data_IF_164696475193
#
_entry.id   IF_164696475193
#
_cell.length_a   1.000
_cell.length_b   1.000
_cell.length_c   1.000
_cell.angle_alpha   90.00
_cell.angle_beta   90.00
_cell.angle_gamma   90.00
#
_symmetry.space_group_name_H-M   'P 1'
#
loop_
_entity.id
_entity.type
_entity.pdbx_description
1 polymer ?
#
# COMPACT_ATOMS: atom_id res chain seq x y z
N UNK A 1 2.30 30.03 19.00
CA UNK A 1 3.38 29.10 18.54
C UNK A 1 2.51 27.96 17.69
N UNK A 2 2.24 27.44 16.58
CA UNK A 2 1.61 26.33 16.83
C UNK A 2 2.01 24.79 16.96
N UNK A 3 1.33 24.31 17.99
CA UNK A 3 1.59 23.13 18.40
C UNK A 3 2.07 22.51 17.51
N UNK A 4 3.10 21.88 16.92
CA UNK A 4 3.49 20.65 15.90
C UNK A 4 3.15 19.48 16.99
N UNK A 5 2.53 18.94 15.87
CA UNK A 5 1.53 17.34 16.78
C UNK A 5 2.47 16.64 16.86
N UNK A 6 3.15 15.59 18.25
CA UNK A 6 4.39 14.69 18.12
C UNK A 6 4.34 13.99 17.09
N UNK A 7 6.08 13.69 16.60
CA UNK A 7 5.72 12.46 15.85
C UNK A 7 5.69 11.48 15.76
N UNK A 8 4.97 10.62 14.73
CA UNK A 8 4.51 9.30 15.30
C UNK A 8 5.80 8.34 15.21
N UNK A 9 6.54 8.31 16.46
CA UNK A 9 7.65 7.39 17.01
C UNK A 9 7.31 6.31 16.86
N UNK A 10 8.13 5.20 16.35
CA UNK A 10 8.43 3.85 16.19
C UNK A 10 8.04 2.58 17.01
N UNK A 11 6.76 2.98 17.72
CA UNK A 11 6.00 2.11 18.60
C UNK A 11 4.58 1.68 17.43
N UNK A 12 4.25 1.17 17.30
CA UNK A 12 3.05 0.10 16.62
C UNK A 12 1.99 1.20 15.95
N UNK A 13 1.84 1.86 14.95
CA UNK A 13 0.63 2.50 14.11
C UNK A 13 0.47 1.99 13.15
N UNK A 14 0.40 1.00 12.80
CA UNK A 14 0.42 0.77 11.07
C UNK A 14 -0.43 1.71 10.05
N UNK A 15 0.52 1.75 8.97
CA UNK A 15 0.63 3.29 8.42
C UNK A 15 0.19 2.55 6.90
N UNK A 16 -1.20 3.71 6.72
CA UNK A 16 -1.42 3.23 5.66
C UNK A 16 -0.96 4.05 4.71
N UNK A 17 -0.56 3.54 3.57
CA UNK A 17 -0.04 4.29 2.38
C UNK A 17 -0.86 4.09 1.14
N UNK A 18 -1.65 5.00 0.50
CA UNK A 18 -2.84 5.17 -0.45
C UNK A 18 -2.44 5.60 -1.80
N UNK A 19 -1.88 5.41 -2.77
CA UNK A 19 -1.47 6.30 -4.38
C UNK A 19 -3.05 7.39 -4.09
N UNK A 20 -3.11 8.46 -5.07
CA UNK A 20 -3.99 9.32 -4.78
C UNK A 20 -5.13 8.90 -5.76
N UNK A 21 -5.03 8.54 -6.63
CA UNK A 21 -5.85 7.43 -7.69
C UNK A 21 -6.45 5.95 -6.82
N UNK A 22 -6.20 5.69 -5.66
CA UNK A 22 -6.71 4.61 -4.92
C UNK A 22 -6.22 3.12 -5.92
N UNK A 23 -5.14 3.19 -6.68
CA UNK A 23 -4.70 1.90 -7.67
C UNK A 23 -3.06 1.30 -6.72
N UNK A 24 -3.02 1.78 -5.64
CA UNK A 24 -1.77 1.49 -4.93
C UNK A 24 -2.29 1.35 -3.29
N UNK A 25 -2.03 0.43 -2.57
CA UNK A 25 -1.97 0.58 -1.04
C UNK A 25 -0.95 -0.40 -0.70
N UNK A 26 0.12 0.11 0.62
CA UNK A 26 1.16 -0.63 1.52
C UNK A 26 0.42 -0.05 2.64
N UNK A 27 0.51 -0.65 3.59
CA UNK A 27 0.47 -1.07 5.15
C UNK A 27 2.08 -1.02 5.76
N UNK A 28 2.49 -0.27 5.67
CA UNK A 28 4.01 -0.69 6.69
C UNK A 28 3.33 -0.61 8.46
N UNK A 29 3.95 -0.67 9.19
CA UNK A 29 4.01 -1.10 10.85
C UNK A 29 4.51 0.22 11.28
N UNK A 30 5.44 0.79 10.68
CA UNK A 30 6.33 2.11 11.19
C UNK A 30 6.94 2.77 10.16
N UNK A 31 7.33 4.02 10.38
CA UNK A 31 8.49 4.63 9.45
C UNK A 31 9.56 3.76 9.13
N UNK A 32 10.13 3.23 10.19
CA UNK A 32 11.27 2.00 9.98
C UNK A 32 11.33 1.10 8.38
N UNK A 33 9.99 0.65 8.14
CA UNK A 33 9.62 -0.33 7.42
C UNK A 33 9.82 0.63 5.60
N UNK A 34 8.96 1.64 6.05
CA UNK A 34 8.50 2.86 4.83
C UNK A 34 10.01 2.77 4.40
N UNK A 35 11.30 3.40 5.35
CA UNK A 35 12.57 3.93 4.70
C UNK A 35 12.95 2.42 4.45
N UNK A 36 12.94 1.08 5.08
CA UNK A 36 13.92 0.53 4.08
C UNK A 36 13.38 -0.16 2.65
N UNK A 37 12.01 0.34 2.34
CA UNK A 37 11.46 0.14 1.05
C UNK A 37 11.78 1.70 0.38
N UNK A 38 12.42 1.62 -0.74
CA UNK A 38 13.73 2.24 -1.44
C UNK A 38 11.92 3.74 -2.73
N UNK A 39 10.89 2.81 -3.01
CA UNK A 39 10.50 3.71 -3.75
C UNK A 39 9.14 4.18 -2.82
N UNK A 40 8.63 3.61 -1.42
CA UNK A 40 7.48 4.20 -0.87
C UNK A 40 7.69 6.03 -0.54
N UNK A 41 8.85 6.22 0.01
CA UNK A 41 9.29 7.49 0.15
C UNK A 41 9.64 8.45 -0.42
N UNK A 42 9.93 8.57 -1.79
CA UNK A 42 10.46 9.26 -2.40
C UNK A 42 9.11 10.58 -2.91
N UNK A 43 9.48 11.82 -2.94
CA UNK A 43 8.80 12.62 -2.95
C UNK A 43 8.13 13.18 -4.69
N UNK A 44 6.87 13.15 -4.75
CA UNK A 44 6.36 13.42 -6.24
C UNK A 44 5.42 11.93 -6.34
N UNK A 45 5.87 10.50 -5.62
CA UNK A 45 5.10 9.51 -6.28
C UNK A 45 3.38 9.56 -6.10
N UNK A 46 3.02 10.80 -5.57
CA UNK A 46 1.17 10.78 -5.76
C UNK A 46 0.93 10.09 -4.26
N UNK A 47 1.70 9.59 -3.26
CA UNK A 47 1.14 8.57 -1.95
C UNK A 47 0.72 9.85 -1.19
N UNK A 48 -0.43 9.16 -0.35
CA UNK A 48 -0.69 9.95 0.73
C UNK A 48 -0.24 8.79 2.22
N UNK A 49 -0.25 9.34 2.90
CA UNK A 49 -0.02 8.55 4.66
C UNK A 49 -1.12 8.66 5.31
N UNK A 50 -1.63 7.77 6.00
CA UNK A 50 -2.84 8.04 7.23
C UNK A 50 -2.59 6.81 8.24
N UNK A 51 -2.99 7.65 9.56
CA UNK A 51 -3.02 6.31 10.83
C UNK A 51 -3.94 5.77 10.79
N UNK A 52 -3.86 4.89 11.60
CA UNK A 52 -5.43 4.37 12.44
C UNK A 52 -6.52 4.88 12.75
N UNK A 53 -6.59 6.10 12.86
CA UNK A 53 -7.35 6.85 13.72
C UNK A 53 -7.72 7.84 12.44
N UNK A 54 -7.22 7.84 11.07
CA UNK A 54 -7.78 8.27 10.27
C UNK A 54 -7.21 9.55 9.76
N UNK A 55 -5.91 10.36 10.46
CA UNK A 55 -5.10 11.91 10.39
C UNK A 55 -4.62 11.04 9.26
N UNK A 56 -4.19 12.55 8.02
CA UNK A 56 -3.44 12.11 7.08
C UNK A 56 -2.11 12.85 7.61
N UNK A 57 -1.07 12.19 7.04
CA UNK A 57 0.27 11.90 7.95
C UNK A 57 1.21 12.81 6.99
N UNK A 58 1.74 14.21 6.98
CA UNK A 58 2.90 14.98 6.30
C UNK A 58 4.44 14.07 6.37
N UNK A 59 4.89 13.92 5.09
CA UNK A 59 6.00 13.37 5.25
C UNK A 59 7.32 14.47 5.57
N UNK A 60 8.20 14.43 6.99
CA UNK A 60 8.98 15.22 6.24
C UNK A 60 10.31 14.50 5.80
N UNK A 61 11.55 15.01 4.92
CA UNK A 61 12.33 14.92 4.43
C UNK A 61 13.57 15.37 4.54
N UNK A 62 14.51 14.97 4.68
CA UNK A 62 16.12 15.30 4.68
C UNK A 62 16.26 15.80 3.64
N UNK A 63 17.64 16.71 3.66
CA UNK A 63 18.11 17.39 2.47
C UNK A 63 18.55 16.36 1.00
N UNK A 64 18.73 15.38 1.54
CA UNK A 64 19.06 13.95 0.75
C UNK A 64 17.28 13.09 0.27
N UNK A 65 16.04 14.19 0.34
CA UNK A 65 14.87 13.67 0.11
C UNK A 65 14.49 12.38 0.52
N UNK A 66 15.35 11.68 1.82
CA UNK A 66 15.23 10.49 2.17
C UNK A 66 13.77 11.09 3.36
N UNK A 67 13.08 9.97 3.44
CA UNK A 67 11.76 9.99 4.63
C UNK A 67 12.39 10.13 6.11
N UNK A 68 12.54 10.95 6.92
CA UNK A 68 12.72 10.53 7.86
C UNK A 68 11.87 10.89 9.09
N UNK A 69 10.47 11.19 8.61
CA UNK A 69 9.79 11.49 9.99
C UNK A 69 7.87 11.51 9.36
N UNK A 70 7.28 11.12 9.93
CA UNK A 70 5.45 11.54 9.70
C UNK A 70 4.92 11.90 10.71
N UNK A 71 4.10 13.62 10.37
CA UNK A 71 3.70 13.69 11.27
C UNK A 71 2.20 13.96 10.60
N UNK A 72 1.11 13.92 11.84
CA UNK A 72 -0.01 14.30 11.81
C UNK A 72 -0.33 15.76 11.05
N UNK A 73 -0.89 15.64 9.86
CA UNK A 73 -1.42 17.08 9.16
C UNK A 73 -2.57 17.49 10.03
N UNK A 74 -2.35 19.10 9.76
CA UNK A 74 -3.34 20.03 10.22
C UNK A 74 -4.84 19.66 9.55
N UNK A 75 -5.67 18.98 10.46
CA UNK A 75 -7.20 18.50 10.15
C UNK A 75 -7.66 17.57 10.86
N UNK A 76 -9.01 17.20 10.78
CA UNK A 76 -9.69 16.45 11.71
C UNK A 76 -9.09 15.04 11.02
N UNK A 77 -9.13 14.28 12.09
CA UNK A 77 -9.13 12.60 11.20
C UNK A 77 -10.33 12.19 10.77
N UNK A 78 -10.39 11.89 9.12
CA UNK A 78 -11.13 11.03 8.61
C UNK A 78 -11.04 9.59 8.51
N UNK A 79 -11.86 8.93 9.09
CA UNK A 79 -11.79 7.26 8.53
C UNK A 79 -12.77 7.10 8.00
N UNK A 80 -13.78 7.85 7.99
CA UNK A 80 -14.64 7.48 7.13
C UNK A 80 -13.96 6.99 5.10
N UNK A 81 -12.97 8.54 5.28
CA UNK A 81 -12.78 8.65 3.25
C UNK A 81 -11.60 7.76 3.46
N UNK A 82 -10.61 7.52 4.76
CA UNK A 82 -9.22 6.44 4.39
C UNK A 82 -9.97 4.66 3.88
N UNK A 83 -11.52 4.56 4.84
CA UNK A 83 -12.22 3.68 4.65
C UNK A 83 -12.60 2.99 3.05
N UNK A 84 -13.05 4.07 2.08
CA UNK A 84 -13.55 3.94 0.94
C UNK A 84 -12.53 4.34 0.12
N UNK A 85 -11.07 4.87 0.41
CA UNK A 85 -10.47 4.43 -0.63
C UNK A 85 -9.77 3.08 -0.86
N UNK A 86 -9.65 2.48 0.75
CA UNK A 86 -9.02 1.20 1.00
C UNK A 86 -10.58 0.11 -0.01
N UNK A 87 -11.64 0.53 0.34
CA UNK A 87 -12.33 -0.35 -0.66
C UNK A 87 -12.39 0.33 -1.88
N UNK A 88 -11.59 0.85 -2.62
CA UNK A 88 -11.70 1.44 -4.00
C UNK A 88 -10.49 0.36 -4.77
N UNK A 89 -9.78 0.90 -3.44
CA UNK A 89 -8.00 -0.33 -3.72
C UNK A 89 -8.59 -1.79 -4.05
N UNK A 90 -9.14 -2.44 -3.36
CA UNK A 90 -9.83 -3.19 -3.28
C UNK A 90 -10.74 -4.05 -4.40
N UNK A 91 -11.33 -3.19 -4.47
CA UNK A 91 -12.14 -3.13 -6.53
C UNK A 91 -11.15 -3.23 -7.58
N UNK A 92 -10.40 -2.04 -7.34
CA UNK A 92 -9.40 -1.75 -8.34
C UNK A 92 -8.53 -2.96 -8.61
N UNK A 93 -8.17 -3.62 -7.42
CA UNK A 93 -7.36 -4.78 -7.32
C UNK A 93 -8.29 -6.07 -7.91
N UNK A 94 -9.65 -6.11 -7.47
CA UNK A 94 -10.31 -7.26 -8.13
C UNK A 94 -10.52 -7.60 -9.63
N UNK A 95 -10.40 -6.19 -10.06
CA UNK A 95 -10.90 -5.50 -12.10
C UNK A 95 -9.67 -5.81 -11.74
N UNK A 96 -8.40 -5.30 -11.90
CA UNK A 96 -7.47 -5.51 -12.78
C UNK A 96 -6.82 -7.20 -12.61
N UNK A 97 -6.82 -8.28 -11.54
CA UNK A 97 -7.10 -9.53 -11.49
C UNK A 97 -7.69 -10.01 -12.85
N UNK A 98 -8.97 -9.56 -12.52
CA UNK A 98 -9.51 -10.13 -13.50
C UNK A 98 -9.46 -10.44 -15.19
N UNK A 99 -9.23 -8.84 -15.40
CA UNK A 99 -9.16 -7.79 -16.84
C UNK A 99 -7.71 -8.57 -17.66
N UNK A 100 -6.64 -8.69 -16.54
CA UNK A 100 -5.34 -8.74 -16.86
C UNK A 100 -4.87 -9.63 -17.25
N UNK A 101 -3.76 -9.87 -18.21
CA UNK A 101 -3.20 -11.31 -19.06
C UNK A 101 -1.91 -11.46 -18.24
N UNK A 102 -1.28 -12.61 -18.48
CA UNK A 102 0.24 -12.91 -18.16
C UNK A 102 1.19 -11.84 -19.17
N UNK A 103 0.88 -11.99 -20.35
CA UNK A 103 1.71 -11.35 -20.98
C UNK A 103 1.66 -9.48 -20.89
N UNK A 104 0.62 -9.01 -20.23
CA UNK A 104 -0.02 -7.62 -19.76
C UNK A 104 1.13 -7.82 -18.27
N UNK A 105 1.31 -8.45 -17.79
CA UNK A 105 2.03 -8.95 -16.18
C UNK A 105 3.32 -8.49 -16.98
N UNK A 106 3.85 -9.68 -17.53
CA UNK A 106 5.32 -9.56 -17.70
C UNK A 106 5.75 -8.45 -18.81
N UNK A 107 5.12 -7.76 -19.71
CA UNK A 107 5.26 -6.39 -20.37
C UNK A 107 5.37 -5.47 -19.38
N UNK A 108 4.60 -5.81 -18.67
CA UNK A 108 4.83 -4.41 -17.30
C UNK A 108 5.94 -4.64 -16.12
N UNK A 109 6.33 -5.67 -16.16
CA UNK A 109 7.29 -6.05 -14.93
C UNK A 109 8.76 -6.36 -15.43
N UNK A 110 8.78 -6.25 -17.39
CA UNK A 110 9.98 -6.11 -17.93
C UNK A 110 10.94 -5.29 -17.55
N UNK A 111 11.05 -4.22 -17.18
CA UNK A 111 11.31 -2.75 -16.85
C UNK A 111 11.90 -2.67 -15.63
N UNK A 112 11.35 -3.29 -14.94
CA UNK A 112 11.77 -3.35 -13.41
C UNK A 112 12.43 -4.12 -12.55
N UNK A 113 13.96 -3.66 -12.42
CA UNK A 113 15.04 -4.29 -11.65
C UNK A 113 15.31 -4.09 -10.04
N UNK A 114 15.22 -5.04 -8.98
CA UNK A 114 14.94 -6.80 -9.52
C UNK A 114 14.13 -6.89 -10.23
N UNK A 115 13.59 -8.15 -10.68
CA UNK A 115 12.31 -8.48 -11.63
C UNK A 115 11.59 -8.86 -10.49
N UNK A 116 10.36 -8.03 -10.00
CA UNK A 116 9.59 -8.19 -9.00
C UNK A 116 9.01 -9.27 -8.88
N UNK A 117 9.24 -9.99 -9.72
CA UNK A 117 8.81 -11.60 -9.79
C UNK A 117 10.19 -12.85 -10.38
N UNK A 118 11.25 -12.28 -9.78
CA UNK A 118 12.18 -13.17 -9.81
C UNK A 118 12.18 -14.86 -9.58
N UNK A 119 11.01 -15.25 -8.62
CA UNK A 119 10.74 -16.46 -8.65
C UNK A 119 9.27 -17.07 -8.61
N UNK A 120 8.67 -16.62 -9.90
CA UNK A 120 7.72 -16.88 -10.27
C UNK A 120 7.43 -16.38 -11.69
N UNK A 121 6.36 -16.92 -12.05
CA UNK A 121 6.10 -16.97 -13.50
C UNK A 121 5.13 -15.63 -13.38
N UNK A 122 4.64 -14.82 -14.85
CA UNK A 122 3.28 -14.16 -14.83
C UNK A 122 1.77 -15.12 -14.94
N UNK A 123 2.03 -15.89 -15.38
CA UNK A 123 0.93 -16.71 -14.80
C UNK A 123 0.46 -17.61 -13.66
N UNK A 124 1.77 -17.91 -12.75
CA UNK A 124 1.36 -17.97 -11.11
C UNK A 124 0.71 -17.02 -10.25
N UNK A 125 1.13 -15.51 -11.06
CA UNK A 125 1.01 -14.29 -10.31
C UNK A 125 -0.10 -14.08 -10.36
N UNK A 126 -1.12 -14.23 -11.84
CA UNK A 126 -2.17 -14.15 -12.58
C UNK A 126 -3.23 -15.45 -11.34
N UNK A 127 -2.84 -15.76 -11.40
CA UNK A 127 -3.56 -17.17 -10.81
C UNK A 127 -3.68 -16.80 -9.18
N UNK A 128 -2.76 -16.34 -8.49
CA UNK A 128 -3.00 -16.13 -7.19
C UNK A 128 -3.34 -14.83 -7.04
N UNK A 129 -3.10 -14.25 -7.71
CA UNK A 129 -4.57 -13.01 -7.98
C UNK A 129 -5.59 -13.04 -7.81
N UNK A 130 -5.80 -13.66 -8.58
CA UNK A 130 -7.49 -14.12 -9.36
C UNK A 130 -8.08 -14.94 -8.24
N UNK A 131 -7.34 -15.73 -7.48
CA UNK A 131 -7.89 -16.93 -6.22
C UNK A 131 -8.09 -15.65 -5.23
N UNK A 132 -7.17 -14.68 -4.52
CA UNK A 132 -7.41 -13.83 -3.64
C UNK A 132 -7.78 -13.08 -4.13
N UNK A 133 -8.40 -12.37 -4.96
CA UNK A 133 -9.36 -11.48 -5.14
C UNK A 133 -10.86 -11.80 -5.38
N UNK A 134 -10.80 -13.20 -5.61
CA UNK A 134 -12.60 -13.74 -5.21
C UNK A 134 -13.08 -13.49 -4.01
N UNK A 135 -12.25 -13.63 -2.99
CA UNK A 135 -12.65 -13.42 -1.48
C UNK A 135 -12.32 -12.09 -1.01
N UNK A 136 -12.14 -10.93 -1.39
CA UNK A 136 -11.26 -9.89 -0.55
C UNK A 136 -11.83 -9.82 0.81
N UNK A 137 -11.22 -8.83 1.85
CA UNK A 137 -11.37 -9.11 3.16
C UNK A 137 -12.58 -8.36 2.97
N UNK A 138 -13.58 -8.30 3.86
CA UNK A 138 -15.22 -7.33 3.84
C UNK A 138 -14.16 -6.43 5.09
N UNK A 139 -13.89 -5.08 5.21
CA UNK A 139 -13.62 -3.96 5.91
C UNK A 139 -14.70 -2.83 6.07
N UNK A 140 -15.82 -3.22 5.65
CA UNK A 140 -17.14 -2.37 6.43
C UNK A 140 -17.72 -2.17 7.73
N UNK A 141 -17.72 -1.54 8.08
CA UNK A 141 -18.28 -1.29 9.49
C UNK A 141 -17.10 -1.21 10.83
N UNK A 142 -15.91 -1.64 9.80
CA UNK A 142 -14.57 -2.33 11.05
C UNK A 142 -14.07 -0.76 11.57
N UNK A 143 -13.72 -0.70 12.65
CA UNK A 143 -12.50 0.19 13.03
C UNK A 143 -11.56 0.27 11.81
N UNK A 144 -10.58 1.09 11.58
CA UNK A 144 -9.77 1.67 10.60
C UNK A 144 -8.09 0.50 11.12
N UNK A 145 -8.33 0.30 12.33
CA UNK A 145 -7.20 -0.42 12.56
C UNK A 145 -7.04 -2.51 12.32
N UNK A 146 -8.44 -2.62 12.75
CA UNK A 146 -8.71 -3.86 11.85
C UNK A 146 -8.78 -3.80 10.43
N UNK A 147 -8.96 -2.47 9.63
CA UNK A 147 -9.31 -2.58 8.50
C UNK A 147 -7.57 -2.77 7.75
N UNK A 148 -6.87 -2.14 7.82
CA UNK A 148 -5.41 -1.73 8.62
C UNK A 148 -4.57 -3.56 7.99
N UNK A 149 -5.14 -4.37 9.60
CA UNK A 149 -4.82 -5.54 10.16
C UNK A 149 -4.66 -6.37 8.77
N UNK A 150 -6.25 -6.43 8.30
CA UNK A 150 -6.94 -7.21 7.33
C UNK A 150 -6.00 -7.48 5.96
N UNK A 151 -5.86 -5.47 5.47
CA UNK A 151 -5.40 -5.42 4.19
C UNK A 151 -3.87 -6.32 4.61
N UNK A 152 -3.39 -5.60 5.61
CA UNK A 152 -1.82 -6.07 5.88
C UNK A 152 -1.81 -7.85 5.69
N UNK A 153 -2.61 -8.31 6.42
CA UNK A 153 -2.53 -9.80 5.76
C UNK A 153 -2.96 -10.07 4.66
N UNK A 154 -4.14 -9.80 4.06
CA UNK A 154 -4.25 -9.92 2.47
C UNK A 154 -2.96 -9.77 1.92
N UNK A 155 -2.30 -8.67 1.99
CA UNK A 155 -1.32 -8.40 1.46
C UNK A 155 -0.30 -10.13 1.21
N UNK A 156 -0.02 -10.22 2.56
CA UNK A 156 0.89 -11.34 3.50
C UNK A 156 0.06 -12.09 3.76
N UNK A 157 -0.69 -12.93 2.62
CA UNK A 157 -0.84 -13.59 2.96
C UNK A 157 -0.62 -14.84 2.58
N UNK A 158 -0.28 -16.41 3.45
CA UNK A 158 0.66 -17.52 3.55
C UNK A 158 1.94 -17.40 4.08
N UNK A 159 2.46 -15.84 4.70
CA UNK A 159 3.85 -15.96 6.00
C UNK A 159 4.86 -16.25 5.01
N UNK A 160 5.23 -16.41 3.31
CA UNK A 160 6.32 -17.44 2.74
C UNK A 160 5.88 -16.98 1.07
N UNK A 161 6.47 -17.23 0.26
CA UNK A 161 6.13 -17.10 -1.41
C UNK A 161 4.72 -16.42 -1.87
N UNK A 162 4.03 -16.67 -1.67
CA UNK A 162 2.54 -16.18 -2.08
C UNK A 162 1.96 -14.68 -1.36
N UNK A 163 2.81 -14.41 -0.34
CA UNK A 163 2.50 -12.92 -0.11
C UNK A 163 3.39 -12.01 -0.59
N UNK A 164 4.50 -12.53 -1.10
CA UNK A 164 5.33 -11.50 -1.65
C UNK A 164 4.96 -11.27 -3.00
N UNK A 165 3.87 -12.65 -4.06
CA UNK A 165 4.00 -12.61 -4.74
C UNK A 165 2.67 -11.26 -5.17
N UNK A 166 1.78 -10.98 -4.17
CA UNK A 166 0.43 -10.46 -3.85
C UNK A 166 1.01 -8.93 -3.80
N UNK A 167 1.98 -8.71 -2.65
CA UNK A 167 2.53 -7.51 -2.35
C UNK A 167 3.50 -7.20 -3.47
N UNK A 168 3.79 -7.91 -4.56
CA UNK A 168 4.58 -7.81 -5.99
C UNK A 168 3.52 -7.36 -7.02
N UNK A 169 2.17 -7.89 -6.73
CA UNK A 169 1.06 -7.59 -7.65
C UNK A 169 0.22 -6.26 -7.57
N UNK A 170 0.54 -5.68 -6.35
CA UNK A 170 0.06 -4.48 -5.96
C UNK A 170 1.22 -3.54 -6.36
N UNK A 171 2.68 -3.70 -6.62
CA UNK A 171 3.67 -2.47 -6.79
C UNK A 171 2.81 -2.62 -8.68
N UNK A 172 2.60 -3.51 -8.97
CA UNK A 172 2.07 -3.76 -10.67
C UNK A 172 1.04 -2.90 -10.37
N UNK A 173 0.02 -3.14 -9.43
CA UNK A 173 -1.04 -2.14 -9.97
C UNK A 173 -0.73 -0.65 -9.64
N UNK A 174 0.05 -0.20 -8.73
CA UNK A 174 -0.05 1.34 -8.50
C UNK A 174 0.88 2.21 -9.77
N UNK A 175 1.78 1.08 -9.95
CA UNK A 175 3.18 1.70 -11.18
C UNK A 175 2.57 1.50 -12.65
N UNK A 176 1.45 0.28 -12.97
CA UNK A 176 -0.20 0.88 -13.18
C UNK A 176 -0.28 2.22 -14.16
N UNK A 177 -0.40 3.53 -13.43
CA UNK A 177 -1.38 4.21 -13.76
C UNK A 177 -0.15 5.77 -13.61
N UNK A 178 1.10 5.57 -13.37
CA UNK A 178 2.18 6.54 -13.18
C UNK A 178 2.67 6.95 -14.93
#
# INVERSE_FOLDING_TARGET
>A
MPSIAPALSNNDNNIAIIQVDDWFVHIAADVAEIKEQHNIGHPGCGLQFFDVEGYQLAPAYDAAWQLQALYRAPGPANAGTVRRRLQAWLRNYRTFAQETTADRLQKRFAPHQPPVFSDYTPAEVLAAMREHSADPPDIRGKPLADCFDLIRAFLRADGGDRGSMLHNAAHALGWTHS
#
